data_IF_471823803795
#
_entry.id   IF_471823803795
#
_cell.length_a   1.000
_cell.length_b   1.000
_cell.length_c   1.000
_cell.angle_alpha   90.00
_cell.angle_beta   90.00
_cell.angle_gamma   90.00
#
_symmetry.space_group_name_H-M   'P 1'
#
loop_
_entity.id
_entity.type
_entity.pdbx_description
1 polymer ?
#
# COMPACT_ATOMS: atom_id res chain seq x y z
N UNK A 1 -9.20 -29.08 0.03
CA UNK A 1 -8.93 -28.14 -0.94
C UNK A 1 -9.93 -26.92 -1.05
N UNK A 2 -9.05 -26.06 0.18
CA UNK A 2 -9.85 -24.95 1.03
C UNK A 2 -10.08 -23.55 -0.06
N UNK A 3 -11.11 -22.95 -0.57
CA UNK A 3 -11.41 -22.22 -1.76
C UNK A 3 -11.41 -20.95 -0.65
N UNK A 4 -10.27 -20.66 -0.84
CA UNK A 4 -9.87 -18.72 -0.40
C UNK A 4 -10.80 -18.12 -1.19
N UNK A 5 -12.24 -17.44 -0.74
CA UNK A 5 -13.03 -16.30 -1.12
C UNK A 5 -12.41 -15.74 -0.68
N UNK A 6 -12.30 -14.88 -1.50
CA UNK A 6 -11.44 -13.33 -1.59
C UNK A 6 -12.71 -12.85 -1.62
N UNK A 7 -13.22 -12.48 -0.65
CA UNK A 7 -14.43 -11.46 -0.27
C UNK A 7 -14.10 -10.10 -0.84
N UNK A 8 -14.68 -9.55 -2.14
CA UNK A 8 -14.10 -8.13 -2.61
C UNK A 8 -15.08 -7.34 -2.19
N UNK A 9 -15.07 -7.06 -0.99
CA UNK A 9 -16.27 -5.60 -0.64
C UNK A 9 -15.36 -4.86 -1.07
N UNK A 10 -16.95 -4.66 -2.12
CA UNK A 10 -16.52 -3.22 -3.35
C UNK A 10 -16.84 -1.93 -1.88
N UNK A 11 -15.61 -1.38 -1.55
CA UNK A 11 -16.04 0.04 -1.39
C UNK A 11 -15.95 1.03 -1.71
N UNK A 12 -17.22 1.72 -1.66
CA UNK A 12 -18.05 2.89 -2.72
C UNK A 12 -17.48 3.62 -3.41
N UNK A 13 -18.49 4.54 -4.35
CA UNK A 13 -18.32 5.36 -4.90
C UNK A 13 -17.53 6.24 -5.02
N UNK A 14 -17.06 6.69 -3.57
CA UNK A 14 -15.78 7.33 -2.77
C UNK A 14 -14.91 6.51 -2.95
N UNK A 15 -13.69 6.81 -3.69
CA UNK A 15 -12.32 6.35 -3.98
C UNK A 15 -11.89 6.19 -2.48
N UNK A 16 -12.41 6.63 -1.08
CA UNK A 16 -11.67 7.31 -0.16
C UNK A 16 -12.11 6.52 0.95
N UNK A 17 -11.48 5.51 1.92
CA UNK A 17 -11.58 4.73 2.75
C UNK A 17 -10.85 5.79 4.38
N UNK A 18 -11.61 5.36 5.39
CA UNK A 18 -10.64 6.01 6.72
C UNK A 18 -9.40 5.10 7.22
N UNK A 19 -8.89 5.46 8.10
CA UNK A 19 -7.96 5.02 9.31
C UNK A 19 -8.09 3.73 9.58
N UNK A 20 -9.51 3.51 10.24
CA UNK A 20 -10.30 2.73 11.13
C UNK A 20 -10.40 1.45 9.43
N UNK A 21 -11.21 1.75 8.46
CA UNK A 21 -11.18 0.97 6.97
C UNK A 21 -10.00 0.36 6.54
N UNK A 22 -9.21 0.73 6.33
CA UNK A 22 -7.63 0.62 6.45
C UNK A 22 -7.15 -0.40 7.48
N UNK A 23 -7.32 -0.23 8.68
CA UNK A 23 -7.19 -0.97 9.35
C UNK A 23 -7.84 -2.91 9.34
N UNK A 24 -9.30 -2.61 9.23
CA UNK A 24 -10.37 -3.72 9.23
C UNK A 24 -9.65 -4.14 7.75
N UNK A 25 -9.63 -3.55 6.61
CA UNK A 25 -9.09 -4.43 5.32
C UNK A 25 -7.68 -5.10 4.93
N UNK A 26 -7.00 -4.14 6.00
CA UNK A 26 -5.71 -4.52 5.57
C UNK A 26 -4.59 -5.67 6.77
N UNK A 27 -5.72 -5.38 8.44
CA UNK A 27 -5.19 -6.46 9.43
C UNK A 27 -4.31 -5.92 9.82
N UNK A 28 -3.73 -4.64 9.78
CA UNK A 28 -2.76 -4.20 10.29
C UNK A 28 -3.69 -3.26 12.13
N UNK A 29 -3.17 -2.71 13.04
CA UNK A 29 -3.70 -2.28 14.12
C UNK A 29 -3.32 -0.65 13.77
N UNK A 30 -4.56 -0.13 13.99
CA UNK A 30 -4.68 1.58 14.24
C UNK A 30 -3.67 2.04 14.39
N UNK A 31 -2.91 1.76 15.44
CA UNK A 31 -1.12 2.13 15.71
C UNK A 31 0.00 2.24 14.92
N UNK A 32 -0.17 0.92 14.46
CA UNK A 32 0.73 0.89 12.98
C UNK A 32 1.03 1.32 11.90
N UNK A 33 -0.52 1.83 11.88
CA UNK A 33 -1.08 2.46 10.70
C UNK A 33 -1.19 3.97 10.66
N UNK A 34 -0.75 4.25 11.98
CA UNK A 34 -0.89 5.63 12.64
C UNK A 34 0.74 5.79 12.33
N UNK A 35 1.59 4.84 13.10
CA UNK A 35 3.10 5.39 12.70
C UNK A 35 3.61 5.27 11.23
N UNK A 36 2.87 4.57 10.69
CA UNK A 36 2.88 4.61 8.97
C UNK A 36 3.33 5.61 8.14
N UNK A 37 1.97 6.17 8.89
CA UNK A 37 1.36 7.39 8.46
C UNK A 37 2.63 9.01 8.66
N UNK A 38 3.10 8.80 9.94
CA UNK A 38 3.83 9.56 10.57
C UNK A 38 5.03 9.33 9.93
N UNK A 39 5.39 8.71 9.65
CA UNK A 39 6.57 8.49 8.64
C UNK A 39 6.65 8.22 7.49
N UNK A 40 5.69 8.85 6.68
CA UNK A 40 4.97 8.92 5.14
C UNK A 40 5.68 7.55 4.22
N UNK A 41 5.31 5.90 5.02
CA UNK A 41 4.83 5.08 4.39
C UNK A 41 3.99 4.85 3.72
N UNK A 42 2.59 5.46 4.62
CA UNK A 42 1.37 5.73 4.17
C UNK A 42 1.26 7.00 4.07
N UNK A 43 0.19 7.29 2.50
CA UNK A 43 0.16 9.09 2.60
C UNK A 43 -1.19 8.85 2.57
N UNK A 44 -1.94 9.58 3.37
CA UNK A 44 -3.54 10.41 3.03
C UNK A 44 -3.72 10.84 2.00
N UNK A 45 -4.53 11.14 1.58
CA UNK A 45 -5.66 12.06 0.19
C UNK A 45 -4.89 13.17 0.40
N UNK A 46 -4.95 13.48 2.05
CA UNK A 46 -5.11 15.00 2.25
C UNK A 46 -4.42 14.85 3.88
N UNK A 47 -3.07 15.44 4.18
CA UNK A 47 -2.16 15.24 4.93
C UNK A 47 -2.45 16.57 5.92
N UNK A 48 -2.97 17.77 5.64
CA UNK A 48 -3.43 18.58 6.65
C UNK A 48 -5.02 18.83 6.88
N UNK A 49 -5.79 17.98 5.98
CA UNK A 49 -6.90 17.41 6.95
C UNK A 49 -7.45 17.52 7.95
N UNK A 50 -8.13 17.59 8.64
CA UNK A 50 -8.59 17.03 10.16
C UNK A 50 -9.03 15.92 10.26
N UNK A 51 -9.44 15.02 8.97
CA UNK A 51 -9.80 13.51 9.22
C UNK A 51 -8.80 13.18 8.17
N UNK A 52 -7.84 11.90 7.96
CA UNK A 52 -7.11 11.10 7.45
C UNK A 52 -8.53 10.37 6.32
N UNK A 53 -7.98 10.82 5.04
CA UNK A 53 -8.60 9.46 4.02
C UNK A 53 -7.73 9.02 2.98
N UNK A 54 -7.98 8.01 2.86
CA UNK A 54 -7.14 7.27 2.35
C UNK A 54 -7.70 6.87 1.21
N UNK A 55 -6.86 6.95 -0.31
CA UNK A 55 -7.87 5.95 -1.63
C UNK A 55 -7.75 4.56 -1.23
N UNK A 56 -8.40 4.02 -2.03
CA UNK A 56 -8.74 2.31 -1.46
C UNK A 56 -7.99 1.83 -2.35
N UNK A 57 -7.49 2.43 -3.22
CA UNK A 57 -6.02 1.16 -3.55
C UNK A 57 -5.07 1.29 -2.35
N UNK A 58 -4.96 2.05 -1.16
CA UNK A 58 -4.00 2.31 -0.49
C UNK A 58 -4.36 0.95 0.63
N UNK A 59 -5.39 0.05 0.43
CA UNK A 59 -5.74 -1.21 1.16
C UNK A 59 -4.54 -1.93 0.60
N UNK A 60 -4.28 -2.31 -0.75
CA UNK A 60 -3.53 -3.07 -0.85
C UNK A 60 -2.22 -3.03 -0.57
N UNK A 61 -1.79 -2.08 -0.42
CA UNK A 61 0.26 -1.41 0.25
C UNK A 61 -0.72 -1.78 1.39
N UNK A 62 -1.22 -1.34 2.44
CA UNK A 62 -1.23 -2.25 3.80
C UNK A 62 -1.54 -3.41 3.85
N UNK A 63 -2.38 -4.27 2.86
CA UNK A 63 -1.53 -5.45 2.48
C UNK A 63 -0.85 -6.20 2.54
N UNK A 64 0.01 -5.57 1.60
CA UNK A 64 1.49 -5.86 1.33
C UNK A 64 2.48 -5.44 2.53
N UNK A 65 2.00 -4.37 3.13
CA UNK A 65 2.78 -4.33 4.64
C UNK A 65 2.93 -5.35 5.86
N UNK A 66 1.38 -5.72 6.01
CA UNK A 66 1.54 -6.51 6.98
C UNK A 66 1.79 -8.03 6.58
N UNK A 67 2.12 -8.64 5.36
CA UNK A 67 2.58 -9.14 4.77
C UNK A 67 4.00 -9.70 4.97
N UNK A 68 4.65 -8.20 4.75
CA UNK A 68 6.10 -8.29 4.77
C UNK A 68 6.33 -8.11 6.19
N UNK A 69 5.34 -7.81 7.29
CA UNK A 69 5.91 -7.81 8.31
C UNK A 69 5.74 -9.12 9.05
N UNK A 70 4.63 -9.92 8.68
CA UNK A 70 4.55 -11.72 8.86
C UNK A 70 5.98 -12.10 8.64
N UNK A 71 6.04 -12.08 6.92
CA UNK A 71 7.26 -13.39 6.70
C UNK A 71 8.62 -12.33 7.35
N UNK A 72 8.93 -11.22 7.32
CA UNK A 72 10.40 -11.08 7.88
C UNK A 72 10.47 -10.10 9.39
N UNK A 73 9.47 -10.88 9.85
CA UNK A 73 9.41 -9.91 11.66
C UNK A 73 9.69 -8.35 12.02
N UNK A 74 9.18 -7.76 10.93
CA UNK A 74 10.06 -6.50 11.21
C UNK A 74 9.10 -5.45 12.31
N UNK A 75 9.19 -4.56 12.98
CA UNK A 75 9.60 -3.50 13.39
C UNK A 75 8.97 -2.33 12.46
N UNK A 76 7.58 -1.32 12.60
CA UNK A 76 6.98 -0.52 12.04
C UNK A 76 8.59 0.54 11.09
N UNK A 77 9.40 0.46 11.46
CA UNK A 77 10.39 1.31 10.98
C UNK A 77 11.16 0.53 9.85
N UNK A 78 11.37 -0.79 10.31
CA UNK A 78 11.58 -1.53 9.21
C UNK A 78 11.05 -1.72 8.12
N UNK A 79 9.47 -2.08 8.26
CA UNK A 79 8.61 -1.92 7.37
C UNK A 79 8.50 -0.68 6.49
N UNK A 80 8.46 0.09 7.26
CA UNK A 80 8.31 1.72 6.49
C UNK A 80 9.76 1.28 5.34
N UNK A 81 10.62 1.10 5.86
CA UNK A 81 12.12 0.98 5.35
C UNK A 81 11.40 -0.08 3.57
N UNK A 82 11.14 -1.04 4.11
CA UNK A 82 10.65 -1.77 3.13
C UNK A 82 9.48 -1.92 2.16
N UNK A 83 8.81 -1.02 2.49
CA UNK A 83 7.54 -0.47 1.97
C UNK A 83 8.18 0.44 0.69
N UNK A 84 9.54 1.69 1.33
CA UNK A 84 9.90 2.72 0.48
C UNK A 84 10.62 2.26 -0.47
N UNK A 85 11.37 0.79 -0.44
CA UNK A 85 12.02 0.11 -1.37
C UNK A 85 11.18 -0.48 -2.54
N UNK A 86 9.87 -1.28 -2.11
CA UNK A 86 9.08 -1.99 -3.02
C UNK A 86 8.32 -1.01 -4.05
N UNK A 87 8.10 0.17 -3.06
CA UNK A 87 7.85 1.61 -4.19
C UNK A 87 8.85 1.66 -5.11
N UNK A 88 9.54 1.90 -4.97
CA UNK A 88 11.12 2.41 -5.74
C UNK A 88 11.52 1.24 -6.20
N UNK A 89 11.11 -0.02 -6.50
CA UNK A 89 11.62 -1.22 -7.16
C UNK A 89 10.17 -1.05 -8.38
N UNK A 90 9.27 -0.80 -8.21
CA UNK A 90 7.42 -0.67 -8.80
C UNK A 90 8.47 0.87 -9.54
N UNK A 91 9.13 1.88 -9.12
CA UNK A 91 9.41 2.82 -10.04
C UNK A 91 9.94 2.73 -11.32
N UNK A 92 11.13 1.83 -10.86
CA UNK A 92 12.63 1.55 -11.35
C UNK A 92 11.50 0.39 -12.64
N UNK A 93 11.46 -0.76 -12.42
CA UNK A 93 9.91 -1.74 -13.14
C UNK A 93 9.75 -0.89 -14.27
N UNK A 94 8.22 0.24 -13.63
CA UNK A 94 7.86 0.74 -14.79
C UNK A 94 8.86 1.90 -15.97
N UNK A 95 10.15 2.76 -15.39
CA UNK A 95 10.66 3.11 -15.88
C UNK A 95 11.26 2.78 -16.93
N UNK A 96 12.11 1.06 -16.60
CA UNK A 96 12.44 0.16 -17.61
C UNK A 96 11.24 -0.05 -19.03
N UNK A 97 10.05 -0.55 -18.39
CA UNK A 97 9.02 -0.92 -19.49
C UNK A 97 8.71 0.22 -20.27
N UNK A 98 8.72 1.73 -19.92
CA UNK A 98 8.32 2.76 -20.62
C UNK A 98 9.78 2.76 -21.73
N UNK A 99 10.64 2.60 -21.48
CA UNK A 99 12.20 2.58 -22.09
C UNK A 99 12.08 1.76 -23.13
N UNK A 100 11.76 0.48 -22.87
CA UNK A 100 11.65 -0.99 -23.58
C UNK A 100 10.32 -0.23 -24.86
N UNK A 101 9.28 0.30 -24.51
CA UNK A 101 8.03 0.25 -25.19
C UNK A 101 8.56 1.56 -26.06
N UNK A 102 9.19 2.48 -26.01
CA UNK A 102 9.94 3.26 -26.87
C UNK A 102 11.13 3.07 -27.86
N UNK A 103 11.80 2.15 -27.18
CA UNK A 103 13.08 1.18 -28.51
C UNK A 103 11.86 0.73 -29.27
N UNK A 104 11.95 1.08 -30.63
CA UNK A 104 11.28 -0.07 -31.60
C UNK A 104 12.28 -0.97 -31.74
N UNK A 105 11.63 -2.23 -31.32
CA UNK A 105 12.32 -3.28 -32.25
C UNK A 105 13.01 -3.37 -33.75
N UNK A 106 14.27 -3.06 -33.79
CA UNK A 106 14.73 -2.73 -34.62
C UNK A 106 15.49 -3.72 -35.13
N UNK A 107 14.19 -4.71 -36.06
CA UNK A 107 15.06 -6.12 -36.66
C UNK A 107 16.50 -5.87 -37.16
#
# INVERSE_FOLDING_TARGET
>A
MTSLVVESVWLNDADLCSLEDLAEFSGLSNEELADLVEIGAIEPDDREAPVYLFRSQTIVVARTARRLRDDFELDTHGLAVALNLMQRIHLLEAKLAAMDAKLPHSF
#
